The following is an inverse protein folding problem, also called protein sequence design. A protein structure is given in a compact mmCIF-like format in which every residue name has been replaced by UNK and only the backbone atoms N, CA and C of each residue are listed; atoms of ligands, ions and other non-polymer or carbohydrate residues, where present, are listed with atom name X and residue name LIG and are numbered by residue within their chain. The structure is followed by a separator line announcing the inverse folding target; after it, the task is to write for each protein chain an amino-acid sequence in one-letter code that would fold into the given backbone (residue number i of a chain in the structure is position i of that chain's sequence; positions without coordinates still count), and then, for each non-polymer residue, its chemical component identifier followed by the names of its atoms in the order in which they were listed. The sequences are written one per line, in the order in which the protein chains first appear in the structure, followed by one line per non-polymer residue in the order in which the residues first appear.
data_IF_194747879933
#
_entry.id   IF_194747879933
#
_cell.length_a   1.000
_cell.length_b   1.000
_cell.length_c   1.000
_cell.angle_alpha   90.00
_cell.angle_beta   90.00
_cell.angle_gamma   90.00
#
_symmetry.space_group_name_H-M   'P 1'
#
loop_
_entity.id
_entity.type
_entity.pdbx_description
1 polymer ?
#
# COMPACT_ATOMS: atom_id res chain seq x y z
N UNK A 1 -15.84 28.98 59.21
CA UNK A 1 -16.56 28.33 58.25
C UNK A 1 -15.76 27.89 56.98
N UNK A 2 -15.35 26.61 57.22
CA UNK A 2 -14.18 25.92 56.18
C UNK A 2 -15.57 25.63 55.19
N UNK A 3 -15.05 26.22 53.94
CA UNK A 3 -15.75 26.07 52.41
C UNK A 3 -15.29 24.47 51.99
N UNK A 4 -16.36 24.03 51.85
CA UNK A 4 -16.36 22.88 51.15
C UNK A 4 -15.79 22.09 49.70
N UNK A 5 -14.39 22.54 49.93
CA UNK A 5 -14.03 22.03 48.31
C UNK A 5 -13.99 20.93 47.44
N UNK A 6 -14.89 20.98 46.49
CA UNK A 6 -14.83 20.09 45.76
C UNK A 6 -13.97 20.26 44.53
N UNK A 7 -13.13 18.86 44.37
CA UNK A 7 -12.30 19.35 43.15
C UNK A 7 -12.97 18.54 41.78
N UNK A 8 -12.65 19.82 40.65
CA UNK A 8 -13.51 19.03 39.39
C UNK A 8 -13.17 18.19 38.86
N UNK A 9 -14.16 17.22 38.37
CA UNK A 9 -14.34 15.64 38.06
C UNK A 9 -14.00 15.90 36.50
N UNK A 10 -12.26 15.35 36.14
CA UNK A 10 -12.13 15.88 35.37
C UNK A 10 -12.55 14.21 34.12
N UNK A 11 -13.41 14.45 32.93
CA UNK A 11 -14.16 13.12 32.91
C UNK A 11 -12.61 13.23 31.39
N UNK A 12 -12.37 11.41 31.38
CA UNK A 12 -11.07 10.98 30.27
C UNK A 12 -11.76 11.12 28.70
N UNK A 13 -12.97 11.17 28.68
CA UNK A 13 -14.00 10.84 27.23
C UNK A 13 -14.89 12.33 27.15
N UNK A 14 -15.30 12.39 26.00
CA UNK A 14 -16.50 13.27 25.59
C UNK A 14 -17.06 12.33 25.50
N UNK A 15 -18.30 12.61 26.33
CA UNK A 15 -20.18 11.54 26.63
C UNK A 15 -20.77 11.17 25.37
N UNK A 16 -20.42 11.97 24.27
CA UNK A 16 -21.35 12.42 22.74
C UNK A 16 -20.42 11.57 21.87
N UNK A 17 -19.09 11.52 21.59
CA UNK A 17 -18.25 11.22 20.47
C UNK A 17 -17.36 10.02 21.18
N UNK A 18 -17.49 9.63 22.49
CA UNK A 18 -16.30 8.47 23.36
C UNK A 18 -15.22 8.77 22.75
N UNK A 19 -14.23 10.12 22.46
CA UNK A 19 -13.43 10.54 22.00
C UNK A 19 -12.77 10.60 23.39
N UNK A 20 -11.12 10.17 23.27
CA UNK A 20 -10.40 11.09 24.91
C UNK A 20 -10.43 12.70 24.46
N UNK A 21 -10.29 13.20 25.63
CA UNK A 21 -10.30 14.65 25.94
C UNK A 21 -8.56 15.08 25.78
N UNK A 22 -8.53 16.17 24.75
CA UNK A 22 -6.85 16.72 24.94
C UNK A 22 -6.18 16.43 26.35
N UNK A 23 -5.65 15.85 26.39
CA UNK A 23 -4.03 16.08 27.67
C UNK A 23 -4.74 14.58 28.08
N UNK A 24 -5.45 13.99 27.91
CA UNK A 24 -5.79 12.14 28.47
C UNK A 24 -4.48 11.51 28.40
N UNK A 25 -4.16 10.65 28.91
CA UNK A 25 -3.24 9.84 29.16
C UNK A 25 -4.06 8.87 28.33
N UNK A 26 -3.48 7.97 26.64
CA UNK A 26 -4.00 6.88 26.12
C UNK A 26 -3.74 5.67 26.95
N UNK A 27 -4.94 5.00 26.95
CA UNK A 27 -5.00 3.69 27.64
C UNK A 27 -3.77 2.62 27.47
N UNK A 28 -3.46 3.17 26.14
CA UNK A 28 -2.19 2.27 25.33
C UNK A 28 -0.60 3.08 25.84
N UNK A 29 -0.91 3.80 26.07
CA UNK A 29 0.52 4.52 26.44
C UNK A 29 1.75 3.91 27.34
N UNK A 30 2.72 3.05 26.95
CA UNK A 30 3.55 2.22 27.92
C UNK A 30 3.20 1.04 27.92
N UNK A 31 2.16 0.52 27.78
CA UNK A 31 1.97 -0.76 27.24
C UNK A 31 2.21 -2.07 26.60
N UNK A 32 3.07 -2.83 27.09
CA UNK A 32 3.49 -3.71 26.08
C UNK A 32 2.86 -4.42 24.74
N UNK A 33 3.09 -4.57 23.10
CA UNK A 33 2.12 -4.98 22.96
C UNK A 33 2.00 -6.60 23.02
N UNK A 34 1.14 -7.29 23.11
CA UNK A 34 0.97 -8.82 23.05
C UNK A 34 0.95 -9.13 21.44
N UNK A 35 1.46 -10.10 21.13
CA UNK A 35 1.53 -10.67 19.78
C UNK A 35 1.03 -12.52 20.09
N UNK A 36 -0.02 -12.79 19.42
CA UNK A 36 -0.71 -13.88 19.07
C UNK A 36 0.79 -14.97 18.68
N UNK A 37 1.93 -14.57 17.85
CA UNK A 37 2.79 -15.26 17.45
C UNK A 37 3.84 -14.47 16.87
N UNK A 38 4.92 -15.22 16.77
CA UNK A 38 5.76 -15.15 16.87
C UNK A 38 6.33 -14.25 15.35
N UNK A 39 5.66 -15.33 13.91
CA UNK A 39 5.40 -14.42 12.86
C UNK A 39 4.45 -13.16 12.79
N UNK A 40 3.39 -13.19 13.52
CA UNK A 40 2.63 -11.89 13.79
C UNK A 40 3.38 -10.49 14.40
N UNK A 41 4.33 -10.98 15.19
CA UNK A 41 5.62 -9.78 15.66
C UNK A 41 6.07 -9.61 14.60
N UNK A 42 7.02 -10.37 14.29
CA UNK A 42 8.19 -10.41 12.89
C UNK A 42 7.20 -9.22 11.74
N UNK A 43 6.25 -9.68 11.31
CA UNK A 43 5.64 -8.92 10.35
C UNK A 43 5.13 -7.48 11.08
N UNK A 44 4.79 -7.27 12.16
CA UNK A 44 4.23 -6.05 12.69
C UNK A 44 5.72 -5.11 12.53
N UNK A 45 6.56 -5.73 13.16
CA UNK A 45 8.18 -4.99 13.06
C UNK A 45 8.59 -4.42 11.56
N UNK A 46 8.78 -5.69 11.28
CA UNK A 46 8.78 -5.30 9.22
C UNK A 46 8.13 -4.32 8.96
N UNK A 47 6.82 -4.34 9.07
CA UNK A 47 6.06 -3.25 8.71
C UNK A 47 5.87 -1.72 9.24
N UNK A 48 6.49 -1.96 10.34
CA UNK A 48 7.41 -0.36 11.41
C UNK A 48 8.31 -0.14 10.73
N UNK A 49 9.25 -0.71 10.58
CA UNK A 49 10.52 -0.17 10.09
C UNK A 49 10.55 -0.09 8.38
N UNK A 50 9.87 -0.53 7.47
CA UNK A 50 9.22 0.08 6.52
C UNK A 50 8.96 1.75 6.53
N UNK A 51 7.86 1.91 7.60
CA UNK A 51 7.24 3.45 7.44
C UNK A 51 6.24 3.44 7.07
N UNK A 52 5.64 4.48 7.15
CA UNK A 52 4.32 4.77 6.43
C UNK A 52 4.66 5.73 5.25
N UNK A 53 4.04 5.51 4.23
CA UNK A 53 4.89 6.47 3.11
C UNK A 53 3.72 7.26 3.23
N UNK A 54 3.83 8.86 3.29
CA UNK A 54 3.08 9.96 3.26
C UNK A 54 1.42 9.89 2.65
N UNK A 55 1.56 9.01 1.62
CA UNK A 55 0.41 8.60 1.06
C UNK A 55 -0.59 7.70 1.32
N UNK A 56 0.33 6.12 1.97
CA UNK A 56 -0.57 5.33 2.13
C UNK A 56 -0.96 4.91 3.28
N UNK A 57 -1.63 4.44 4.30
CA UNK A 57 -1.71 4.29 5.84
C UNK A 57 -1.10 2.69 5.90
N UNK A 58 -0.69 2.44 5.36
CA UNK A 58 -0.36 0.74 5.08
C UNK A 58 1.04 0.03 4.24
N UNK A 59 1.37 1.03 4.22
CA UNK A 59 2.79 0.75 3.50
C UNK A 59 2.36 -0.04 2.11
N UNK A 60 1.38 -0.61 1.73
CA UNK A 60 1.09 -1.44 0.49
C UNK A 60 1.69 -0.70 -1.12
N UNK A 61 1.52 0.94 -0.72
CA UNK A 61 2.50 1.49 -1.82
C UNK A 61 3.54 1.65 -2.12
N UNK A 62 4.63 0.86 -1.53
CA UNK A 62 6.01 1.42 -1.74
C UNK A 62 6.84 0.12 -1.94
N UNK A 63 6.59 -0.91 -2.68
CA UNK A 63 7.16 -1.84 -3.27
C UNK A 63 6.84 -1.35 -4.65
N UNK A 64 7.48 -0.51 -5.22
CA UNK A 64 7.28 -0.23 -6.53
C UNK A 64 7.87 -1.22 -6.97
N UNK A 65 7.21 -1.78 -8.34
CA UNK A 65 7.13 -2.76 -9.02
C UNK A 65 7.55 -2.48 -10.41
N UNK A 66 8.93 -2.43 -11.27
CA UNK A 66 9.03 -2.27 -12.64
C UNK A 66 8.19 -3.35 -13.63
N UNK A 67 7.16 -2.68 -14.40
CA UNK A 67 6.54 -3.27 -15.49
C UNK A 67 7.02 -3.06 -16.80
N UNK A 68 7.16 -4.27 -17.62
CA UNK A 68 7.26 -4.28 -19.04
C UNK A 68 5.99 -4.32 -19.67
N UNK A 69 5.52 -3.24 -21.06
CA UNK A 69 5.20 -3.46 -21.95
C UNK A 69 5.04 -3.59 -23.06
N UNK A 70 3.84 -4.55 -23.49
CA UNK A 70 4.37 -5.32 -25.49
C UNK A 70 3.09 -4.79 -25.83
N UNK A 71 3.31 -4.10 -26.98
CA UNK A 71 2.26 -4.24 -27.95
C UNK A 71 2.63 -4.74 -29.09
N UNK A 72 1.95 -5.50 -30.38
CA UNK A 72 2.14 -6.06 -31.41
C UNK A 72 3.43 -7.03 -31.48
N UNK A 73 3.91 -7.46 -30.65
CA UNK A 73 4.37 -8.49 -30.08
C UNK A 73 5.90 -7.94 -29.99
N UNK A 74 6.00 -6.84 -29.96
CA UNK A 74 7.08 -5.74 -29.74
C UNK A 74 7.30 -5.09 -28.42
N UNK A 75 8.46 -4.90 -27.78
CA UNK A 75 8.99 -4.45 -26.60
C UNK A 75 9.05 -2.80 -26.72
N UNK A 76 7.79 -2.46 -25.86
CA UNK A 76 7.85 -0.66 -25.99
C UNK A 76 8.47 0.11 -24.89
N UNK A 77 8.49 -1.02 -23.80
CA UNK A 77 9.67 0.11 -22.83
C UNK A 77 9.12 -0.85 -21.25
N UNK A 78 10.29 -0.61 -20.70
CA UNK A 78 10.19 -1.38 -19.21
C UNK A 78 9.73 0.27 -18.91
N UNK A 79 9.18 -0.02 -17.01
CA UNK A 79 9.15 1.29 -16.49
C UNK A 79 9.21 1.23 -15.28
N UNK A 80 9.75 2.27 -14.74
CA UNK A 80 10.06 1.78 -12.93
C UNK A 80 8.96 1.45 -11.54
N UNK A 81 7.38 1.66 -12.30
CA UNK A 81 6.37 1.40 -12.05
C UNK A 81 5.22 1.53 -12.61
N UNK A 82 3.74 0.67 -11.84
CA UNK A 82 2.66 1.13 -13.08
C UNK A 82 1.85 2.18 -12.28
N UNK A 83 2.11 2.99 -12.14
CA UNK A 83 1.78 4.63 -11.99
C UNK A 83 2.77 5.35 -13.50
N UNK A 84 3.93 5.14 -13.34
CA UNK A 84 4.72 5.59 -14.79
C UNK A 84 3.99 5.48 -15.70
N UNK A 85 4.03 3.70 -16.20
CA UNK A 85 3.10 2.87 -17.26
C UNK A 85 2.14 3.41 -17.60
N UNK A 86 1.06 3.14 -16.38
CA UNK A 86 -0.51 4.24 -16.91
C UNK A 86 -0.37 5.77 -17.13
N UNK A 87 0.54 6.64 -16.58
CA UNK A 87 1.07 7.93 -17.06
C UNK A 87 1.26 7.72 -18.83
N UNK A 88 1.89 6.71 -18.90
CA UNK A 88 2.74 6.89 -20.49
C UNK A 88 1.30 6.06 -21.21
N UNK A 89 0.49 5.08 -21.28
CA UNK A 89 -0.08 4.76 -22.08
C UNK A 89 -2.16 5.07 -21.96
N UNK A 90 -1.98 6.17 -20.67
CA UNK A 90 -3.14 6.79 -20.36
C UNK A 90 -4.09 5.96 -19.52
N UNK A 91 -3.78 4.94 -19.46
CA UNK A 91 -4.38 4.00 -18.42
C UNK A 91 -4.47 4.37 -16.56
N UNK A 92 -5.96 3.98 -15.92
CA UNK A 92 -5.59 3.81 -14.41
C UNK A 92 -4.42 2.70 -14.22
N UNK A 93 -3.98 3.13 -13.21
CA UNK A 93 -2.29 1.61 -12.55
C UNK A 93 -3.38 1.07 -12.33
N UNK A 94 -4.47 0.78 -11.73
CA UNK A 94 -5.35 -0.17 -11.40
C UNK A 94 -5.27 -1.27 -12.11
N UNK A 95 -5.58 -1.20 -13.36
CA UNK A 95 -5.95 -2.08 -14.57
C UNK A 95 -4.76 -2.68 -14.63
N UNK A 96 -3.32 -1.67 -15.16
CA UNK A 96 -2.66 -2.63 -15.26
C UNK A 96 -1.98 -3.56 -14.15
N UNK A 97 -1.95 -3.09 -13.08
CA UNK A 97 -1.71 -4.11 -11.51
C UNK A 97 -2.80 -5.12 -11.80
N UNK A 98 -4.17 -5.07 -12.04
CA UNK A 98 -5.21 -6.01 -12.54
C UNK A 98 -4.39 -7.39 -13.69
N UNK A 99 -3.87 -6.55 -15.11
CA UNK A 99 -3.36 -7.40 -15.98
C UNK A 99 -2.20 -8.23 -15.24
N UNK A 100 -1.34 -7.48 -15.03
CA UNK A 100 0.01 -8.33 -14.74
C UNK A 100 -0.16 -9.07 -13.00
N UNK A 101 -1.06 -9.25 -12.46
CA UNK A 101 -1.65 -10.67 -11.67
C UNK A 101 -2.58 -11.57 -12.26
N UNK A 102 -2.57 -11.46 -13.57
CA UNK A 102 -3.52 -12.39 -14.35
C UNK A 102 -4.97 -12.44 -14.42
N UNK A 103 -5.62 -11.47 -13.68
CA UNK A 103 -7.01 -11.29 -13.05
C UNK A 103 -8.07 -11.54 -14.04
N UNK A 104 -9.05 -12.83 -14.20
CA UNK A 104 -9.86 -13.07 -15.13
C UNK A 104 -10.28 -11.80 -15.59
N UNK A 105 -10.62 -12.70 -17.48
CA UNK A 105 -11.26 -10.96 -17.92
C UNK A 105 -10.23 -9.85 -17.98
N UNK A 106 -9.18 -9.76 -17.66
CA UNK A 106 -8.28 -8.41 -18.08
C UNK A 106 -6.92 -8.81 -18.54
N UNK A 107 -7.33 -8.79 -20.05
CA UNK A 107 -6.41 -8.79 -20.69
C UNK A 107 -4.99 -7.79 -21.32
N UNK A 108 -5.48 -6.85 -21.48
CA UNK A 108 -4.45 -5.43 -22.03
C UNK A 108 -5.34 -4.50 -21.63
N UNK A 109 -4.35 -3.34 -21.73
CA UNK A 109 -4.81 -2.09 -21.70
C UNK A 109 -4.34 -1.51 -22.56
N UNK A 110 -5.39 -0.72 -23.59
CA UNK A 110 -5.34 0.13 -24.49
C UNK A 110 -4.63 -0.67 -25.86
N UNK A 111 -4.62 -1.93 -25.95
CA UNK A 111 -3.86 -2.80 -26.78
C UNK A 111 -2.99 -3.45 -25.75
N UNK A 112 -2.15 -3.09 -24.92
CA UNK A 112 -0.93 -3.02 -24.61
C UNK A 112 -0.80 -4.23 -23.30
N UNK A 113 -0.25 -5.10 -23.58
CA UNK A 113 0.31 -6.56 -22.48
C UNK A 113 1.01 -5.95 -21.53
N UNK A 114 1.01 -6.61 -20.64
CA UNK A 114 1.43 -5.77 -19.04
C UNK A 114 1.77 -6.71 -18.21
N UNK A 115 3.41 -7.03 -17.94
CA UNK A 115 4.08 -7.82 -17.13
C UNK A 115 4.80 -7.24 -15.80
N UNK A 116 4.65 -7.75 -14.98
CA UNK A 116 5.51 -7.46 -13.88
C UNK A 116 7.49 -7.71 -14.69
N UNK A 117 8.26 -6.98 -14.70
CA UNK A 117 9.80 -7.49 -15.04
C UNK A 117 10.03 -8.99 -14.12
N UNK A 118 9.71 -9.22 -13.05
CA UNK A 118 9.92 -10.19 -12.03
C UNK A 118 9.01 -11.43 -12.45
N UNK A 119 8.13 -11.63 -13.61
CA UNK A 119 7.81 -12.60 -13.83
C UNK A 119 8.30 -13.43 -14.70
N UNK A 120 9.24 -12.79 -15.47
CA UNK A 120 9.80 -13.49 -16.90
C UNK A 120 8.92 -14.14 -18.05
N UNK A 121 7.58 -13.97 -17.76
CA UNK A 121 6.13 -14.26 -18.73
C UNK A 121 6.11 -13.56 -20.07
N UNK A 122 7.02 -12.76 -19.83
CA UNK A 122 7.20 -11.80 -20.55
C UNK A 122 7.94 -11.75 -22.46
N UNK A 123 8.79 -12.64 -21.51
CA UNK A 123 10.34 -12.93 -22.54
C UNK A 123 10.07 -13.82 -23.59
N UNK A 124 9.21 -14.52 -23.88
CA UNK A 124 8.86 -15.71 -25.20
C UNK A 124 7.48 -14.65 -26.11
N UNK A 125 7.33 -13.90 -25.56
CA UNK A 125 6.37 -12.49 -26.66
C UNK A 125 6.65 -11.77 -27.16
N UNK A 126 8.00 -11.65 -27.16
CA UNK A 126 8.73 -10.50 -28.31
C UNK A 126 9.60 -11.29 -29.23
N UNK A 127 9.21 -11.26 -30.09
CA UNK A 127 9.87 -11.36 -31.53
C UNK A 127 10.99 -10.70 -31.50
N UNK A 128 12.27 -11.47 -31.52
CA UNK A 128 13.80 -11.14 -31.55
C UNK A 128 13.92 -11.01 -32.87
N UNK A 129 13.73 -9.75 -33.38
CA UNK A 129 14.05 -9.42 -34.78
C UNK A 129 15.48 -9.00 -34.63
N UNK A 130 15.94 -10.33 -35.20
CA UNK A 130 17.56 -10.97 -35.71
C UNK A 130 17.76 -10.76 -36.81
N UNK A 131 17.93 -9.23 -37.82
CA UNK A 131 18.57 -8.76 -38.48
C UNK A 131 19.76 -8.39 -38.46
#
# INVERSE_FOLDING_TARGET
MSELYIPPERFERDFITGRFLKGCVSHNKGRKMVYHSKRSKARSIKNLSKGRGAWHKTGAGMNKKSVVLIKDEKLCGVFPSIQMAGKMIGVAPSLISAICRKVRGKHTANGYRCFFEDSNDWYNLIKQDYE
#
